data_IF_851942026217
#
_entry.id   IF_851942026217
#
_cell.length_a   1.000
_cell.length_b   1.000
_cell.length_c   1.000
_cell.angle_alpha   90.00
_cell.angle_beta   90.00
_cell.angle_gamma   90.00
#
_symmetry.space_group_name_H-M   'P 1'
#
loop_
_entity.id
_entity.type
_entity.pdbx_description
1 polymer ?
#
# COMPACT_ATOMS: atom_id res chain seq x y z
N UNK A 1 -11.55 -23.39 -11.47
CA UNK A 1 -12.89 -23.19 -10.68
C UNK A 1 -13.41 -22.63 -12.23
N UNK A 2 -14.25 -23.35 -12.60
CA UNK A 2 -14.81 -23.07 -13.85
C UNK A 2 -16.40 -22.50 -13.83
N UNK A 3 -16.87 -22.15 -12.98
CA UNK A 3 -18.14 -22.12 -12.42
C UNK A 3 -19.05 -20.44 -11.91
N UNK A 4 -18.16 -19.33 -11.80
CA UNK A 4 -18.90 -18.06 -11.35
C UNK A 4 -18.53 -16.69 -12.24
N UNK A 5 -19.47 -16.75 -13.08
CA UNK A 5 -18.68 -15.69 -14.42
C UNK A 5 -19.40 -14.03 -13.83
N UNK A 6 -18.59 -13.97 -13.10
CA UNK A 6 -17.72 -13.12 -12.32
C UNK A 6 -19.14 -11.92 -11.89
N UNK A 7 -19.50 -13.03 -10.85
CA UNK A 7 -21.17 -11.95 -10.07
C UNK A 7 -20.68 -11.76 -8.97
N UNK A 8 -19.71 -12.29 -8.41
CA UNK A 8 -19.21 -11.96 -6.98
C UNK A 8 -17.75 -11.72 -6.69
N UNK A 9 -17.01 -10.60 -5.92
CA UNK A 9 -16.27 -10.42 -5.34
C UNK A 9 -16.06 -10.94 -4.26
N UNK A 10 -14.31 -11.70 -3.85
CA UNK A 10 -14.28 -12.17 -2.35
C UNK A 10 -13.34 -11.16 -1.68
N UNK A 11 -13.05 -11.27 -0.53
CA UNK A 11 -12.23 -10.57 0.26
C UNK A 11 -10.91 -11.41 0.08
N UNK A 12 -9.73 -10.30 -0.04
CA UNK A 12 -8.72 -10.97 -0.22
C UNK A 12 -7.84 -11.39 0.94
N UNK A 13 -8.31 -12.49 1.97
CA UNK A 13 -8.04 -12.84 3.40
C UNK A 13 -6.76 -13.24 3.05
N UNK A 14 -5.71 -13.79 2.11
CA UNK A 14 -4.81 -14.17 2.14
C UNK A 14 -3.41 -12.51 2.09
N UNK A 15 -4.06 -11.79 1.42
CA UNK A 15 -3.17 -10.68 1.57
C UNK A 15 -3.17 -9.89 2.78
N UNK A 16 -4.12 -10.11 3.28
CA UNK A 16 -4.52 -9.37 4.69
C UNK A 16 -3.26 -10.25 5.56
N UNK A 17 -3.66 -11.19 5.51
CA UNK A 17 -2.58 -12.25 6.44
C UNK A 17 -0.62 -12.09 5.86
N UNK A 18 -0.34 -11.43 4.54
CA UNK A 18 1.09 -11.07 4.04
C UNK A 18 1.13 -10.01 4.46
N UNK A 19 0.29 -9.00 5.07
CA UNK A 19 0.63 -7.72 5.78
C UNK A 19 0.51 -7.68 7.37
N UNK A 20 0.22 -8.96 7.79
CA UNK A 20 0.03 -9.14 9.32
C UNK A 20 1.65 -9.68 9.29
N UNK A 21 1.62 -10.61 8.82
CA UNK A 21 2.99 -11.44 8.73
C UNK A 21 3.94 -10.04 8.42
N UNK A 22 4.15 -9.75 7.05
CA UNK A 22 5.36 -8.11 7.17
C UNK A 22 5.20 -7.38 8.29
N UNK A 23 3.99 -6.95 8.28
CA UNK A 23 4.46 -6.02 9.73
C UNK A 23 5.14 -6.80 11.07
N UNK A 24 4.93 -8.56 11.88
CA UNK A 24 6.09 -8.82 12.57
C UNK A 24 7.59 -9.44 12.19
N UNK A 25 7.49 -9.48 10.96
CA UNK A 25 8.92 -10.15 10.78
C UNK A 25 9.21 -8.74 10.38
N UNK A 26 9.22 -7.56 10.06
CA UNK A 26 10.01 -6.38 9.92
C UNK A 26 10.85 -6.69 8.48
N UNK A 27 12.46 -6.27 8.91
CA UNK A 27 13.15 -6.92 7.57
C UNK A 27 13.34 -8.16 7.23
N UNK A 28 13.15 -9.01 7.86
CA UNK A 28 13.02 -10.23 7.95
C UNK A 28 12.12 -10.95 6.79
N UNK A 29 11.15 -10.03 6.29
CA UNK A 29 10.23 -10.16 5.50
C UNK A 29 10.73 -10.06 4.18
N UNK A 30 10.18 -10.76 3.18
CA UNK A 30 10.73 -10.44 1.50
C UNK A 30 9.22 -10.12 1.26
N UNK A 31 9.83 -8.82 0.59
CA UNK A 31 8.30 -8.08 -0.18
C UNK A 31 7.83 -8.79 -1.20
N UNK A 32 9.03 -9.26 -2.27
CA UNK A 32 9.15 -9.11 -3.23
C UNK A 32 7.38 -10.60 -3.34
N UNK A 33 7.38 -11.27 -2.25
CA UNK A 33 6.65 -12.51 -1.55
C UNK A 33 5.14 -11.66 -1.59
N UNK A 34 4.92 -10.49 -1.39
CA UNK A 34 3.98 -9.78 -0.52
C UNK A 34 2.41 -10.00 -1.15
N UNK A 35 2.46 -10.49 -2.55
CA UNK A 35 1.11 -11.17 -3.13
C UNK A 35 1.10 -12.59 -3.35
N UNK A 36 2.13 -13.44 -2.58
CA UNK A 36 1.84 -14.39 -2.61
C UNK A 36 0.97 -14.98 -2.46
N UNK A 37 -0.15 -16.30 -3.03
CA UNK A 37 -1.47 -16.50 -2.95
C UNK A 37 -2.44 -15.40 -2.67
N UNK A 38 -2.15 -14.19 -2.89
CA UNK A 38 -3.24 -13.12 -3.20
C UNK A 38 -3.75 -13.61 -3.91
N UNK A 39 -5.68 -12.91 -3.80
CA UNK A 39 -6.45 -13.45 -4.46
C UNK A 39 -6.34 -12.39 -5.68
N UNK A 40 -5.91 -11.71 -5.46
CA UNK A 40 -5.84 -10.12 -5.82
C UNK A 40 -4.70 -10.57 -7.33
N UNK A 41 -3.45 -11.30 -7.01
CA UNK A 41 -2.81 -11.49 -8.11
C UNK A 41 -2.96 -12.87 -9.10
N UNK A 42 -3.94 -13.20 -8.79
CA UNK A 42 -4.56 -14.55 -9.67
C UNK A 42 -5.93 -14.22 -10.20
N UNK A 43 -6.62 -13.13 -9.72
CA UNK A 43 -7.96 -13.14 -10.31
C UNK A 43 -8.21 -11.22 -9.52
N UNK A 44 -7.53 -10.29 -10.30
CA UNK A 44 -7.55 -8.97 -9.99
C UNK A 44 -8.85 -8.38 -10.02
N UNK A 45 -9.90 -8.74 -10.94
CA UNK A 45 -10.98 -7.77 -11.13
C UNK A 45 -12.02 -8.50 -10.42
N UNK A 46 -11.68 -10.08 -9.14
CA UNK A 46 -12.95 -10.65 -8.45
C UNK A 46 -12.39 -10.53 -6.95
N UNK A 47 -10.81 -9.57 -6.28
CA UNK A 47 -10.94 -9.46 -5.40
C UNK A 47 -11.19 -8.04 -4.38
N UNK A 48 -11.88 -8.44 -3.69
CA UNK A 48 -11.46 -6.87 -2.98
C UNK A 48 -10.56 -7.07 -1.60
N UNK A 49 -9.37 -5.95 -1.86
CA UNK A 49 -8.38 -5.65 -1.31
C UNK A 49 -8.71 -5.15 -0.01
N UNK A 50 -7.73 -5.72 1.05
CA UNK A 50 -8.03 -4.97 2.69
C UNK A 50 -6.97 -5.23 3.52
N UNK A 51 -6.43 -4.24 4.49
CA UNK A 51 -5.32 -4.36 5.11
C UNK A 51 -5.79 -5.10 6.35
N UNK A 52 -6.96 -4.56 7.04
CA UNK A 52 -7.44 -5.00 8.71
C UNK A 52 -9.08 -5.23 8.09
N UNK A 53 -9.97 -6.33 8.93
CA UNK A 53 -11.66 -5.86 9.40
C UNK A 53 -11.93 -6.43 11.20
N UNK A 54 -12.95 -5.57 11.11
CA UNK A 54 -13.30 -5.82 12.09
C UNK A 54 -13.50 -7.68 13.46
N UNK A 55 -13.19 -8.48 12.49
CA UNK A 55 -12.33 -9.93 12.98
C UNK A 55 -11.12 -9.91 13.19
N UNK A 56 -10.32 -9.68 12.48
CA UNK A 56 -8.85 -9.38 12.60
C UNK A 56 -8.25 -8.22 13.79
N UNK A 57 -9.17 -7.64 13.95
CA UNK A 57 -8.63 -6.72 15.01
C UNK A 57 -8.53 -7.44 16.82
N UNK A 58 -7.29 -6.51 17.28
CA UNK A 58 -7.03 -7.47 18.80
C UNK A 58 -8.47 -7.97 18.88
N UNK A 59 -8.05 -8.69 20.16
CA UNK A 59 -9.10 -9.16 20.97
C UNK A 59 -10.54 -10.37 20.37
N UNK A 60 -10.54 -10.48 19.00
CA UNK A 60 -11.65 -10.72 18.25
C UNK A 60 -11.24 -11.81 17.33
N UNK A 61 -12.03 -12.80 17.26
CA UNK A 61 -12.06 -13.96 16.50
C UNK A 61 -11.22 -14.49 15.98
N UNK A 62 -10.70 -13.96 15.17
CA UNK A 62 -9.67 -14.36 13.98
C UNK A 62 -8.32 -13.19 14.09
N UNK A 63 -7.84 -12.86 15.37
CA UNK A 63 -6.55 -11.82 15.64
C UNK A 63 -5.87 -11.99 14.77
N UNK A 64 -4.88 -10.77 13.57
CA UNK A 64 -4.17 -10.95 13.25
C UNK A 64 -3.75 -9.56 12.66
N UNK A 65 -3.69 -8.71 13.61
CA UNK A 65 -3.52 -7.46 13.75
C UNK A 65 -2.13 -7.38 12.66
N UNK A 66 -2.48 -5.85 11.97
CA UNK A 66 -1.16 -5.60 11.22
C UNK A 66 -0.51 -4.23 12.09
N UNK A 67 0.65 -4.32 11.97
CA UNK A 67 1.31 -3.08 13.10
C UNK A 67 1.24 -2.17 12.29
N UNK A 68 1.39 -0.88 13.41
CA UNK A 68 0.29 0.50 13.23
C UNK A 68 1.65 1.07 12.00
N UNK A 69 3.04 0.44 12.47
CA UNK A 69 3.63 1.03 11.42
C UNK A 69 4.38 0.67 10.00
N UNK A 70 3.38 -0.48 9.85
CA UNK A 70 3.22 -1.07 8.29
C UNK A 70 1.53 -0.49 7.70
N UNK A 71 0.80 -0.37 8.44
CA UNK A 71 -0.52 -0.06 7.92
C UNK A 71 -0.51 1.06 7.10
N UNK A 72 0.60 2.20 6.72
CA UNK A 72 0.76 2.75 5.63
C UNK A 72 1.07 2.47 4.19
N UNK A 73 2.26 1.23 4.46
CA UNK A 73 2.91 0.35 3.32
C UNK A 73 1.91 -0.25 3.19
N UNK A 74 0.91 -0.58 3.58
CA UNK A 74 -0.14 -1.58 3.39
C UNK A 74 -1.32 -1.33 2.69
N UNK A 75 -1.78 0.27 3.16
CA UNK A 75 -2.90 0.75 2.75
C UNK A 75 -2.12 1.60 1.20
N UNK A 76 -0.83 2.24 0.96
CA UNK A 76 -0.71 1.99 -0.04
C UNK A 76 -0.58 1.13 -1.49
N UNK A 77 -0.01 -0.03 -1.18
CA UNK A 77 -0.55 -1.07 -1.91
C UNK A 77 -1.41 -1.22 -2.16
N UNK A 78 -2.66 -1.54 -1.26
CA UNK A 78 -4.15 -1.59 -2.05
C UNK A 78 -4.54 -0.48 -2.61
N UNK A 79 -4.51 0.91 -2.30
CA UNK A 79 -4.94 2.32 -2.69
C UNK A 79 -4.10 2.63 -4.13
N UNK A 80 -2.90 2.51 -3.96
CA UNK A 80 -2.33 2.98 -5.38
C UNK A 80 -1.74 1.69 -6.49
N UNK A 81 -1.89 1.04 -6.24
CA UNK A 81 -2.15 -0.26 -7.43
C UNK A 81 -3.32 -0.15 -8.09
N UNK A 82 -3.06 -0.72 -9.22
CA UNK A 82 -4.28 -1.03 -10.65
C UNK A 82 -5.00 -1.94 -9.80
N UNK A 83 -4.40 -2.91 -9.50
CA UNK A 83 -5.36 -4.35 -9.46
C UNK A 83 -6.31 -4.35 -8.18
N UNK A 84 -7.39 -4.63 -8.05
CA UNK A 84 -8.37 -5.19 -6.82
C UNK A 84 -9.41 -3.96 -6.66
N UNK A 85 -10.43 -4.27 -5.42
CA UNK A 85 -11.14 -3.52 -5.26
C UNK A 85 -10.60 -2.84 -3.91
N UNK A 86 -9.81 -1.68 -3.72
CA UNK A 86 -9.51 -1.93 -1.90
C UNK A 86 -10.54 -1.10 -1.20
N UNK A 87 -10.89 -2.03 0.09
CA UNK A 87 -11.61 -1.87 1.11
C UNK A 87 -10.78 -0.79 2.11
N UNK A 88 -11.31 0.61 2.59
CA UNK A 88 -10.67 0.94 3.90
C UNK A 88 -11.83 0.94 5.07
N UNK A 89 -10.87 0.33 6.07
CA UNK A 89 -11.46 -0.37 7.06
C UNK A 89 -11.62 0.90 8.41
N UNK A 90 -12.80 1.27 8.75
CA UNK A 90 -13.09 2.52 10.08
C UNK A 90 -12.35 2.52 10.63
N UNK A 91 -12.28 1.50 11.77
CA UNK A 91 -10.89 1.36 13.06
C UNK A 91 -9.68 2.01 12.44
N UNK A 92 -8.64 1.49 11.65
CA UNK A 92 -7.77 2.11 11.29
C UNK A 92 -7.75 3.83 10.34
N UNK A 93 -8.86 3.62 9.98
CA UNK A 93 -9.60 5.50 9.83
C UNK A 93 -9.45 6.26 10.63
N UNK A 94 -10.05 6.24 11.48
CA UNK A 94 -10.64 6.91 13.06
C UNK A 94 -10.08 6.81 13.83
N UNK A 95 -8.78 5.20 13.87
CA UNK A 95 -8.75 5.07 15.16
C UNK A 95 -9.72 4.49 16.35
N UNK A 96 -9.46 3.69 17.31
CA UNK A 96 -10.55 2.71 17.87
C UNK A 96 -10.71 2.93 19.52
N UNK A 97 -10.96 2.86 20.52
CA UNK A 97 -10.67 2.51 21.26
C UNK A 97 -11.80 1.72 22.11
N UNK A 98 -11.78 0.85 22.87
CA UNK A 98 -12.18 -0.45 23.21
C UNK A 98 -11.88 -1.33 23.55
N UNK A 99 -12.62 -1.82 24.81
CA UNK A 99 -12.50 -2.91 25.62
C UNK A 99 -12.60 -4.46 25.18
N UNK A 100 -11.69 -5.76 25.70
CA UNK A 100 -12.33 -6.74 25.10
C UNK A 100 -11.28 -7.64 26.31
N UNK A 101 -11.74 -9.09 26.51
CA UNK A 101 -11.49 -10.19 27.14
C UNK A 101 -10.42 -10.90 26.47
N UNK A 102 -9.07 -10.92 27.29
CA UNK A 102 -8.04 -11.99 26.33
C UNK A 102 -7.98 -13.05 26.27
N UNK A 103 -6.89 -13.77 25.63
CA UNK A 103 -6.75 -15.16 25.92
C UNK A 103 -6.45 -15.71 27.58
N UNK A 104 -6.04 -14.40 28.57
CA UNK A 104 -6.07 -14.80 29.80
C UNK A 104 -6.90 -14.87 30.61
N UNK A 105 -8.51 -14.26 30.21
CA UNK A 105 -9.29 -14.37 30.33
C UNK A 105 -9.42 -13.44 31.18
N UNK A 106 -8.68 -11.78 31.30
CA UNK A 106 -8.73 -10.91 31.81
C UNK A 106 -9.31 -9.57 31.23
N UNK A 107 -9.64 -8.55 31.55
CA UNK A 107 -10.20 -7.12 30.61
C UNK A 107 -9.15 -6.71 30.43
N UNK A 108 -9.13 -6.64 28.81
CA UNK A 108 -7.72 -5.64 28.39
C UNK A 108 -8.32 -4.37 28.10
N UNK A 109 -7.75 -2.71 27.66
CA UNK A 109 -8.07 -2.25 27.18
C UNK A 109 -7.29 -1.88 25.73
N UNK A 110 -7.64 -1.38 24.68
CA UNK A 110 -7.26 -1.53 23.26
C UNK A 110 -7.56 -0.12 22.81
N UNK A 111 -6.37 0.61 22.40
CA UNK A 111 -6.30 1.75 21.66
C UNK A 111 -5.83 1.55 20.39
N UNK A 112 -6.26 2.02 19.23
CA UNK A 112 -5.79 1.82 17.80
C UNK A 112 -5.22 3.18 17.18
N UNK A 113 -4.40 3.31 16.59
CA UNK A 113 -4.09 4.86 16.17
C UNK A 113 -4.71 5.00 14.90
N UNK A 114 -5.15 6.26 14.54
CA UNK A 114 -6.10 6.68 13.46
C UNK A 114 -4.79 7.06 12.45
N UNK A 115 -5.04 6.19 11.29
CA UNK A 115 -3.70 6.86 10.05
C UNK A 115 -4.69 7.21 9.06
N UNK A 116 -5.84 8.30 9.65
CA UNK A 116 -6.53 9.29 8.84
C UNK A 116 -5.42 10.11 7.72
N UNK A 117 -5.08 10.79 7.84
CA UNK A 117 -3.74 11.21 7.41
C UNK A 117 -3.10 11.20 5.98
N UNK A 118 -2.84 9.96 6.14
CA UNK A 118 -2.09 9.08 5.20
C UNK A 118 -3.17 8.44 4.17
N UNK A 119 -4.19 8.32 4.54
CA UNK A 119 -5.35 6.98 4.03
C UNK A 119 -5.98 8.22 3.30
N UNK A 120 -6.14 9.48 3.99
CA UNK A 120 -6.87 10.68 3.09
C UNK A 120 -5.69 11.08 1.61
N UNK A 121 -4.60 11.14 2.45
CA UNK A 121 -3.61 11.66 0.95
C UNK A 121 -3.72 10.12 -0.07
N UNK A 122 -3.50 8.93 0.46
CA UNK A 122 -3.95 7.95 -1.03
C UNK A 122 -4.97 7.76 -1.51
N UNK A 123 -6.10 7.97 -1.04
CA UNK A 123 -7.40 8.17 -1.45
C UNK A 123 -7.57 9.32 -2.33
N UNK A 124 -6.86 10.88 -2.15
CA UNK A 124 -6.55 11.60 -3.16
C UNK A 124 -5.62 11.48 -4.14
N UNK A 125 -4.80 10.60 -4.44
CA UNK A 125 -3.66 10.58 -5.12
C UNK A 125 -3.96 9.27 -5.72
N UNK A 126 -5.10 8.22 -4.95
CA UNK A 126 -5.64 7.27 -6.41
C UNK A 126 -6.26 8.03 -7.28
N UNK A 127 -7.90 9.16 -6.85
CA UNK A 127 -8.55 9.60 -7.17
C UNK A 127 -7.77 10.35 -8.30
N UNK A 128 -6.51 11.11 -8.10
CA UNK A 128 -5.99 12.46 -9.20
C UNK A 128 -4.87 11.34 -10.15
N UNK A 129 -4.27 10.44 -9.32
CA UNK A 129 -2.82 10.09 -10.05
C UNK A 129 -3.05 8.47 -10.41
N UNK A 130 -3.48 7.33 -10.10
CA UNK A 130 -3.31 5.97 -10.06
C UNK A 130 -4.09 5.47 -11.24
N UNK A 131 -3.60 6.43 -12.46
CA UNK A 131 -4.56 5.74 -13.94
C UNK A 131 -2.99 5.25 -14.65
N UNK A 132 -3.50 4.65 -15.85
CA UNK A 132 -2.87 3.61 -16.79
C UNK A 132 -2.00 2.84 -16.32
N UNK A 133 -1.40 2.38 -17.23
CA UNK A 133 -0.51 0.85 -17.20
C UNK A 133 0.45 1.36 -15.63
N UNK A 134 0.93 -0.24 -15.30
CA UNK A 134 1.65 0.03 -14.00
C UNK A 134 2.66 -1.02 -14.23
N UNK A 135 3.93 -0.15 -13.96
CA UNK A 135 5.69 -0.84 -14.05
C UNK A 135 5.76 -1.43 -12.59
N UNK A 136 5.98 -2.61 -12.40
CA UNK A 136 6.33 -3.23 -10.94
C UNK A 136 7.99 -3.25 -10.53
N UNK A 137 8.04 -2.83 -9.84
CA UNK A 137 9.66 -3.19 -9.33
C UNK A 137 9.83 -4.22 -8.02
N UNK A 138 9.32 -5.17 -8.46
CA UNK A 138 9.41 -6.02 -7.09
C UNK A 138 10.81 -6.76 -7.28
N UNK A 139 12.30 -6.41 -6.94
CA UNK A 139 13.49 -6.87 -7.40
C UNK A 139 14.25 -7.07 -6.34
N UNK A 140 13.65 -6.15 -4.38
CA UNK A 140 14.80 -6.25 -3.67
C UNK A 140 14.31 -6.11 -2.77
N UNK A 141 14.44 -7.50 -1.64
CA UNK A 141 13.35 -7.90 -0.61
C UNK A 141 12.90 -6.85 0.20
N UNK A 142 13.73 -6.08 0.80
CA UNK A 142 13.31 -4.81 1.50
C UNK A 142 13.01 -3.33 0.76
N UNK A 143 12.63 -3.58 -0.47
CA UNK A 143 12.56 -2.32 -1.18
C UNK A 143 12.08 -2.54 -2.68
N UNK A 144 10.76 -2.35 -2.51
CA UNK A 144 9.63 -2.42 -3.79
C UNK A 144 8.95 -1.05 -4.01
N UNK A 145 8.38 -0.81 -5.50
CA UNK A 145 7.99 0.04 -5.99
C UNK A 145 7.08 -0.09 -7.50
N UNK A 146 6.64 1.13 -7.33
CA UNK A 146 5.41 0.88 -9.48
C UNK A 146 5.05 2.47 -9.68
N UNK A 147 5.36 2.21 -10.49
CA UNK A 147 4.71 3.40 -11.41
C UNK A 147 3.77 2.98 -12.21
N UNK A 148 2.57 4.33 -11.80
CA UNK A 148 1.89 4.71 -12.77
C UNK A 148 1.66 5.58 -13.90
N UNK A 149 1.64 5.11 -15.31
CA UNK A 149 2.04 5.96 -16.45
C UNK A 149 0.67 7.30 -16.39
N UNK A 150 -0.36 7.13 -15.80
CA UNK A 150 -1.59 8.29 -15.54
C UNK A 150 -1.73 7.46 -17.10
N UNK A 151 -3.30 8.32 -17.77
CA UNK A 151 -4.27 8.15 -18.86
C UNK A 151 -4.46 9.59 -19.56
N UNK A 152 -5.13 9.71 -20.90
CA UNK A 152 -5.15 10.95 -21.34
C UNK A 152 -5.76 11.86 -20.62
N UNK A 153 -6.51 11.68 -19.77
CA UNK A 153 -7.42 13.05 -18.68
C UNK A 153 -6.91 13.49 -18.13
N UNK A 154 -5.55 12.60 -17.27
CA UNK A 154 -5.19 12.45 -16.28
C UNK A 154 -2.93 12.17 -16.38
N UNK A 155 -2.77 12.64 -17.06
CA UNK A 155 -1.70 12.12 -17.86
C UNK A 155 -0.33 12.00 -17.13
N UNK A 156 -0.35 12.87 -15.79
CA UNK A 156 0.69 12.80 -14.31
C UNK A 156 1.51 11.52 -14.04
N UNK A 157 0.42 10.71 -13.88
CA UNK A 157 0.72 9.42 -13.25
C UNK A 157 1.15 9.17 -11.85
N UNK A 158 2.31 8.72 -11.41
CA UNK A 158 3.15 8.47 -9.93
C UNK A 158 3.87 7.55 -9.93
N UNK A 159 4.82 7.75 -9.02
CA UNK A 159 5.49 6.36 -8.55
C UNK A 159 5.34 6.01 -7.45
N UNK A 160 5.72 5.07 -6.43
CA UNK A 160 5.29 4.74 -5.02
C UNK A 160 6.56 3.72 -4.99
N UNK A 161 7.54 4.36 -3.73
CA UNK A 161 8.50 3.46 -3.51
C UNK A 161 7.96 2.86 -2.02
N UNK A 162 7.99 1.65 -1.01
CA UNK A 162 8.29 1.41 -0.12
C UNK A 162 9.78 0.84 0.54
N UNK A 163 10.02 0.54 1.75
CA UNK A 163 10.57 0.03 2.50
C UNK A 163 10.16 -0.47 3.76
N UNK A 164 10.42 -2.04 4.20
CA UNK A 164 10.36 -2.39 5.01
C UNK A 164 11.74 -2.81 5.70
N UNK A 165 12.54 -1.97 5.49
CA UNK A 165 14.16 -1.98 6.36
C UNK A 165 14.61 -0.86 6.26
N UNK A 166 15.86 -0.64 5.78
CA UNK A 166 16.89 0.52 5.52
C UNK A 166 15.75 1.76 4.67
N UNK A 167 16.76 3.03 4.46
CA UNK A 167 16.20 3.77 3.36
C UNK A 167 16.25 3.06 2.56
N UNK A 168 15.53 2.86 0.93
CA UNK A 168 15.45 2.74 -0.28
C UNK A 168 15.76 3.87 -1.18
N UNK A 169 16.20 3.20 -2.78
CA UNK A 169 16.25 3.78 -3.51
C UNK A 169 16.33 3.14 -4.79
N UNK A 170 15.14 3.67 -5.64
CA UNK A 170 15.51 2.88 -6.81
C UNK A 170 14.77 3.50 -8.11
N UNK A 171 15.59 3.05 -8.91
CA UNK A 171 15.57 3.53 -10.47
C UNK A 171 14.34 2.92 -11.17
N UNK A 172 12.73 3.33 -11.35
CA UNK A 172 11.62 3.41 -11.72
C UNK A 172 11.58 4.33 -12.83
N UNK A 173 10.66 3.79 -14.20
CA UNK A 173 10.00 4.55 -15.29
C UNK A 173 8.93 5.03 -14.80
N UNK A 174 8.59 6.49 -15.67
CA UNK A 174 7.50 6.92 -14.84
C UNK A 174 6.71 7.40 -16.59
N UNK A 175 7.13 7.18 -17.74
CA UNK A 175 7.25 7.63 -19.03
C UNK A 175 7.07 9.06 -19.18
N UNK A 176 7.70 10.08 -18.27
CA UNK A 176 7.70 11.54 -18.45
C UNK A 176 8.93 11.65 -18.13
N UNK A 177 9.25 11.83 -19.32
CA UNK A 177 10.68 12.71 -19.67
C UNK A 177 10.68 13.95 -18.83
N UNK A 178 12.13 14.14 -18.63
CA UNK A 178 12.12 15.74 -17.96
C UNK A 178 11.77 16.54 -16.70
N UNK A 179 10.73 16.01 -16.45
CA UNK A 179 9.62 16.16 -15.37
C UNK A 179 10.31 15.74 -13.87
N UNK A 180 10.06 16.56 -12.79
CA UNK A 180 10.41 17.09 -11.70
C UNK A 180 9.23 16.56 -10.97
N UNK A 181 9.17 15.65 -9.82
CA UNK A 181 8.58 14.66 -9.28
C UNK A 181 8.64 15.00 -7.21
N UNK A 182 8.00 15.19 -7.04
CA UNK A 182 7.93 15.74 -5.39
C UNK A 182 7.41 14.41 -4.42
N UNK A 183 8.01 14.31 -3.28
CA UNK A 183 7.28 13.03 -1.98
C UNK A 183 6.22 14.10 -1.53
N UNK A 184 4.81 13.33 -2.21
CA UNK A 184 4.02 13.98 -1.81
C UNK A 184 3.37 13.56 0.23
N UNK A 185 4.00 12.52 0.49
CA UNK A 185 3.89 11.89 2.18
C UNK A 185 4.51 13.23 2.92
N UNK A 186 5.41 13.74 2.49
CA UNK A 186 6.30 14.70 3.10
C UNK A 186 7.33 13.84 3.51
N UNK A 187 7.61 13.02 3.65
CA UNK A 187 9.15 12.12 4.24
C UNK A 187 10.33 12.51 3.48
N UNK A 188 10.55 12.77 2.20
CA UNK A 188 11.13 13.45 1.47
C UNK A 188 11.61 14.73 0.41
N UNK A 189 12.14 15.94 1.10
CA UNK A 189 12.04 16.98 0.71
C UNK A 189 12.68 16.92 -0.57
N UNK A 190 13.87 16.78 -0.86
CA UNK A 190 14.37 16.75 -2.15
C UNK A 190 13.60 16.07 -3.39
N UNK A 191 13.11 17.12 -4.44
CA UNK A 191 13.36 16.81 -5.99
C UNK A 191 13.90 16.24 -6.52
N UNK A 192 13.29 14.90 -7.83
CA UNK A 192 13.35 14.14 -8.04
C UNK A 192 13.20 14.81 -9.78
N UNK A 193 14.22 14.55 -10.44
CA UNK A 193 13.85 14.59 -12.17
C UNK A 193 14.36 13.22 -12.87
N UNK A 194 13.69 12.87 -13.52
CA UNK A 194 13.58 11.74 -14.56
C UNK A 194 14.23 12.28 -15.64
N UNK A 195 15.34 11.77 -16.28
CA UNK A 195 15.93 11.79 -17.23
C UNK A 195 15.04 11.98 -18.74
N UNK A 196 16.05 11.70 -20.22
CA UNK A 196 15.16 12.13 -21.21
C UNK A 196 14.25 11.12 -21.54
N UNK A 197 14.43 9.65 -21.15
CA UNK A 197 13.85 8.53 -21.16
C UNK A 197 12.99 8.30 -19.99
N UNK A 198 12.78 9.29 -19.42
CA UNK A 198 11.81 9.17 -18.36
C UNK A 198 11.88 8.53 -16.85
N UNK A 199 13.15 7.94 -16.92
CA UNK A 199 13.69 7.16 -16.30
C UNK A 199 13.91 8.05 -14.63
N UNK A 200 13.49 7.93 -13.23
CA UNK A 200 14.20 8.69 -12.27
C UNK A 200 14.63 7.72 -10.91
N UNK A 201 15.55 8.28 -10.44
CA UNK A 201 16.27 7.81 -9.55
C UNK A 201 15.17 7.71 -7.44
N UNK A 202 14.18 7.14 -7.60
CA UNK A 202 13.19 7.77 -6.51
C UNK A 202 13.79 6.88 -5.38
N UNK A 203 13.47 7.66 -4.29
CA UNK A 203 14.13 7.83 -2.93
C UNK A 203 12.61 7.11 -1.94
N UNK A 204 13.03 6.40 -0.51
CA UNK A 204 11.78 6.21 0.89
C UNK A 204 12.58 5.94 1.89
N UNK A 205 12.19 6.22 2.97
CA UNK A 205 12.88 6.21 3.98
C UNK A 205 12.50 4.68 4.74
N UNK A 206 13.35 4.90 5.24
CA UNK A 206 13.47 3.07 6.62
C UNK A 206 11.74 2.85 7.04
N UNK A 207 11.42 1.85 6.75
CA UNK A 207 10.12 1.58 7.57
C UNK A 207 9.13 2.32 6.99
N UNK A 208 9.18 2.53 5.71
CA UNK A 208 8.16 4.33 5.13
C UNK A 208 8.08 4.01 3.81
N UNK A 209 6.81 4.89 3.21
CA UNK A 209 6.37 4.77 2.11
C UNK A 209 6.74 6.26 1.57
N UNK A 210 7.19 6.38 -0.02
CA UNK A 210 6.87 7.54 -0.14
C UNK A 210 6.22 7.46 -1.66
N UNK A 211 5.22 8.78 -2.15
CA UNK A 211 4.65 8.73 -3.09
C UNK A 211 4.84 10.00 -4.12
N UNK A 212 5.70 9.74 -4.73
CA UNK A 212 6.44 10.92 -5.89
C UNK A 212 5.04 10.95 -7.08
N UNK A 213 4.87 12.25 -6.80
CA UNK A 213 3.64 13.10 -8.00
C UNK A 213 4.59 14.11 -9.29
N UNK A 214 4.40 13.97 -10.10
CA UNK A 214 4.92 15.39 -10.70
C UNK A 214 4.96 17.13 -10.23
N UNK A 215 5.50 18.09 -9.69
CA UNK A 215 5.11 18.99 -9.64
C UNK A 215 4.79 19.58 -10.54
N UNK A 216 3.31 20.04 -10.00
CA UNK A 216 2.79 20.94 -10.92
C UNK A 216 3.21 23.32 -10.72
N UNK A 217 3.13 23.12 -11.92
CA UNK A 217 3.86 24.37 -12.31
C UNK A 217 3.15 25.61 -11.76
#
# INVERSE_FOLDING_TARGET
MSGYNGAIMLFDVNLHYNFAKASREGSDFDLQTIFDNALVKTYPTLAVTLVSNHDTQPLQALESVVEAWFKPLAYAIILLRRDGYPCVFAADYYGAHYKGIGKDGQEHEIWMSSHQAMIDLFLQTRQKYAYGEQYDYFDHPNCIGWSRSGKKEKPQGMAVLLSNGMDGTKYMETGAPNTTYFDITGHIAELITTNDDGWGKFQCKANSVSVWIPKQD
#
